data_IF_389467133081
#
_entry.id   IF_389467133081
#
_cell.length_a   1.000
_cell.length_b   1.000
_cell.length_c   1.000
_cell.angle_alpha   90.00
_cell.angle_beta   90.00
_cell.angle_gamma   90.00
#
_symmetry.space_group_name_H-M   'P 1'
#
loop_
_entity.id
_entity.type
_entity.pdbx_description
1 polymer ?
#
# COMPACT_ATOMS: atom_id res chain seq x y z
N UNK A 1 0.13 0.71 -15.42
CA UNK A 1 1.36 1.08 -14.09
C UNK A 1 1.97 -0.33 -14.11
N UNK A 2 3.48 0.37 -14.04
CA UNK A 2 4.20 -0.11 -14.15
C UNK A 2 4.76 -1.66 -12.96
N UNK A 3 4.27 -2.95 -13.45
CA UNK A 3 4.12 -3.80 -13.23
C UNK A 3 5.42 -4.99 -13.40
N UNK A 4 6.57 -4.62 -12.98
CA UNK A 4 7.84 -5.24 -12.84
C UNK A 4 8.59 -5.27 -11.63
N UNK A 5 7.96 -5.68 -10.53
CA UNK A 5 8.27 -6.28 -9.43
C UNK A 5 8.53 -4.78 -8.41
N UNK A 6 9.05 -4.88 -7.29
CA UNK A 6 9.06 -4.17 -6.22
C UNK A 6 9.93 -3.28 -6.44
N UNK A 7 11.29 -2.87 -7.39
CA UNK A 7 11.91 -2.23 -8.12
C UNK A 7 11.16 -0.78 -8.35
N UNK A 8 10.23 -1.34 -8.82
CA UNK A 8 9.70 -0.10 -9.64
C UNK A 8 8.39 0.85 -8.26
N UNK A 9 8.12 0.18 -7.49
CA UNK A 9 7.53 0.98 -6.20
C UNK A 9 9.04 1.51 -5.14
N UNK A 10 10.04 1.26 -5.40
CA UNK A 10 10.96 1.41 -4.22
C UNK A 10 11.28 2.60 -5.23
N UNK A 11 11.49 2.78 -6.34
CA UNK A 11 12.38 3.73 -7.60
C UNK A 11 10.97 5.28 -7.04
N UNK A 12 9.77 4.79 -7.52
CA UNK A 12 8.82 5.75 -7.45
C UNK A 12 8.74 5.81 -5.75
N UNK A 13 8.93 5.58 -4.67
CA UNK A 13 8.60 5.52 -3.51
C UNK A 13 10.20 6.94 -3.13
N UNK A 14 11.16 6.14 -3.58
CA UNK A 14 12.34 7.28 -3.36
C UNK A 14 12.10 8.45 -4.18
N UNK A 15 11.70 8.72 -5.28
CA UNK A 15 11.32 9.90 -6.39
C UNK A 15 10.75 10.87 -5.30
N UNK A 16 9.50 10.06 -4.74
CA UNK A 16 8.28 10.69 -4.14
C UNK A 16 8.96 11.22 -3.19
N UNK A 17 10.09 10.61 -2.10
CA UNK A 17 10.06 11.45 -0.70
C UNK A 17 11.15 12.57 -1.22
N UNK A 18 11.71 12.19 -2.01
CA UNK A 18 13.09 13.54 -2.95
C UNK A 18 11.91 14.48 -3.15
N UNK A 19 11.12 14.36 -4.18
CA UNK A 19 10.14 15.74 -4.17
C UNK A 19 9.56 15.98 -3.13
N UNK A 20 8.78 15.11 -2.24
CA UNK A 20 8.27 15.86 -0.58
C UNK A 20 9.16 16.46 -0.02
N UNK A 21 10.33 15.73 0.27
CA UNK A 21 11.57 16.78 0.82
C UNK A 21 12.24 18.19 0.02
N UNK A 22 12.27 18.16 -1.20
CA UNK A 22 12.17 19.60 -1.77
C UNK A 22 10.99 20.37 -1.33
N UNK A 23 10.16 19.83 -1.63
CA UNK A 23 8.67 20.72 -1.14
C UNK A 23 8.35 20.98 -0.02
N UNK A 24 8.92 20.12 1.49
CA UNK A 24 9.09 20.46 2.34
C UNK A 24 10.04 21.49 2.89
N UNK A 25 11.06 21.72 2.15
CA UNK A 25 12.34 23.05 2.32
C UNK A 25 11.71 23.98 1.82
N UNK A 26 10.76 23.88 0.48
CA UNK A 26 10.47 25.21 -0.53
C UNK A 26 8.87 25.91 -0.03
N UNK A 27 8.24 24.64 0.71
CA UNK A 27 6.74 25.47 1.15
C UNK A 27 7.20 25.63 2.54
N UNK A 28 6.40 26.95 2.66
CA UNK A 28 5.95 26.84 4.49
C UNK A 28 4.65 26.28 4.20
N UNK A 29 4.78 24.84 4.62
CA UNK A 29 3.21 24.34 4.96
C UNK A 29 2.92 25.04 5.41
N UNK A 30 1.71 24.96 5.05
CA UNK A 30 0.06 25.83 5.71
C UNK A 30 -0.17 25.58 7.35
N UNK A 31 0.71 24.72 7.61
CA UNK A 31 0.43 24.81 9.18
C UNK A 31 1.09 25.67 10.07
N UNK A 32 2.24 26.42 9.30
CA UNK A 32 3.40 27.11 10.26
C UNK A 32 2.59 28.60 9.92
N UNK A 33 1.59 28.90 8.85
CA UNK A 33 1.08 30.37 8.64
C UNK A 33 -0.76 30.23 9.59
N UNK A 34 -1.10 30.47 10.51
CA UNK A 34 -2.39 30.42 10.95
C UNK A 34 -3.27 30.46 9.82
N UNK A 35 -3.94 29.53 9.91
CA UNK A 35 -4.99 29.36 8.30
C UNK A 35 -5.93 30.65 8.36
N UNK A 36 -5.60 31.75 7.86
CA UNK A 36 -6.33 33.01 7.65
C UNK A 36 -7.68 32.81 6.41
N UNK A 37 -7.23 31.87 5.67
CA UNK A 37 -8.00 31.37 4.30
C UNK A 37 -9.59 31.03 4.93
N UNK A 38 -9.67 29.96 6.06
CA UNK A 38 -10.52 29.58 6.64
C UNK A 38 -10.72 29.61 8.16
N UNK A 39 -11.02 30.50 8.76
CA UNK A 39 -10.99 30.09 10.49
C UNK A 39 -12.60 29.49 10.30
N UNK A 40 -11.95 28.28 11.48
CA UNK A 40 -13.58 27.78 11.83
C UNK A 40 -14.33 28.69 12.85
N UNK A 41 -15.17 28.58 12.42
CA UNK A 41 -16.55 29.83 13.04
C UNK A 41 -16.85 29.22 14.55
N UNK A 42 -15.87 28.45 15.02
CA UNK A 42 -16.02 27.47 16.29
C UNK A 42 -14.21 27.80 17.16
N UNK A 43 -14.73 28.69 17.74
CA UNK A 43 -13.51 29.17 18.72
C UNK A 43 -12.56 28.48 19.93
N UNK A 44 -13.22 27.32 20.12
CA UNK A 44 -12.82 26.22 20.77
C UNK A 44 -13.53 24.80 20.45
N UNK A 45 -12.33 23.81 19.81
CA UNK A 45 -12.76 22.53 19.37
C UNK A 45 -12.47 21.72 20.57
N UNK A 46 -13.45 21.31 21.51
CA UNK A 46 -13.70 20.26 22.80
C UNK A 46 -13.36 19.33 22.21
N UNK A 47 -12.18 18.50 22.93
CA UNK A 47 -11.86 16.96 21.95
C UNK A 47 -12.98 16.19 22.91
N UNK A 48 -13.17 15.07 22.13
CA UNK A 48 -14.09 14.15 23.12
C UNK A 48 -13.65 12.79 22.09
N UNK A 49 -13.73 11.83 23.14
CA UNK A 49 -13.43 10.45 22.84
C UNK A 49 -14.58 9.79 21.55
N UNK A 50 -13.83 9.07 20.72
CA UNK A 50 -14.66 8.71 19.58
C UNK A 50 -15.94 7.76 19.95
N UNK A 51 -15.99 6.95 21.31
CA UNK A 51 -17.16 6.29 21.72
C UNK A 51 -17.94 7.50 21.89
N UNK A 52 -18.20 9.10 22.29
CA UNK A 52 -18.92 10.01 22.60
C UNK A 52 -19.56 10.39 21.53
N UNK A 53 -18.70 10.63 20.29
CA UNK A 53 -19.08 11.09 18.81
C UNK A 53 -20.17 10.65 18.36
N UNK A 54 -21.42 11.46 18.16
CA UNK A 54 -22.54 11.49 17.56
C UNK A 54 -22.06 11.41 15.85
N UNK A 55 -21.89 9.85 14.96
CA UNK A 55 -21.26 10.09 13.44
C UNK A 55 -22.71 10.16 12.91
N UNK A 56 -24.01 10.36 13.35
CA UNK A 56 -25.07 10.12 12.85
C UNK A 56 -25.18 11.38 11.61
N UNK A 57 -25.50 11.09 10.24
CA UNK A 57 -26.01 12.19 9.40
C UNK A 57 -26.67 13.20 10.10
N UNK A 58 -26.82 14.32 9.06
CA UNK A 58 -27.33 15.98 10.05
C UNK A 58 -28.68 15.62 9.70
N UNK A 59 -29.30 14.47 9.04
CA UNK A 59 -31.08 15.05 9.15
C UNK A 59 -31.13 14.19 10.62
N UNK A 60 -30.25 12.89 10.37
CA UNK A 60 -31.08 11.99 11.62
C UNK A 60 -30.48 13.13 13.65
N UNK A 61 -29.20 13.83 13.68
CA UNK A 61 -29.12 14.44 14.19
C UNK A 61 -30.48 15.85 14.53
N UNK A 62 -30.92 16.56 13.21
CA UNK A 62 -32.14 17.27 13.24
C UNK A 62 -33.38 16.47 13.96
N UNK A 63 -33.31 14.77 13.39
CA UNK A 63 -34.86 14.35 13.48
C UNK A 63 -34.70 14.12 15.21
N UNK A 64 -33.46 14.05 15.80
CA UNK A 64 -32.93 13.58 17.32
C UNK A 64 -33.39 14.77 18.08
N UNK A 65 -32.85 16.07 17.97
CA UNK A 65 -33.44 17.26 18.34
C UNK A 65 -34.63 17.68 17.73
N UNK A 66 -35.03 17.94 17.15
CA UNK A 66 -36.62 18.03 16.84
C UNK A 66 -37.59 16.88 17.68
N UNK A 67 -37.32 16.06 18.58
CA UNK A 67 -37.75 15.10 20.01
C UNK A 67 -38.88 13.77 18.34
N UNK A 68 -38.69 13.89 17.15
CA UNK A 68 -39.43 12.47 15.98
C UNK A 68 -38.71 11.38 16.75
N UNK A 69 -37.58 11.96 16.63
CA UNK A 69 -36.38 10.28 16.79
C UNK A 69 -35.75 10.21 18.40
N UNK A 70 -35.69 9.06 19.03
CA UNK A 70 -34.95 9.00 20.33
C UNK A 70 -33.21 8.60 19.80
N UNK A 71 -31.99 9.23 20.68
CA UNK A 71 -30.98 8.55 20.21
C UNK A 71 -30.88 7.45 20.40
N UNK A 72 -30.89 6.04 19.35
CA UNK A 72 -30.53 5.16 19.29
C UNK A 72 -29.30 4.81 20.11
N UNK A 73 -28.66 4.99 20.75
CA UNK A 73 -27.61 4.02 21.49
C UNK A 73 -27.82 2.69 20.16
N UNK A 74 -26.58 2.59 18.95
CA UNK A 74 -27.14 1.72 18.01
C UNK A 74 -27.85 0.89 18.00
N UNK A 75 -28.36 1.12 17.05
CA UNK A 75 -29.29 -0.69 17.03
C UNK A 75 -27.96 -1.63 16.62
N UNK A 76 -28.38 -2.69 17.56
CA UNK A 76 -27.36 -3.49 17.37
C UNK A 76 -28.50 -4.35 16.21
N UNK A 77 -27.50 -4.08 14.98
CA UNK A 77 -28.43 -4.33 13.21
C UNK A 77 -28.81 -6.09 13.85
N UNK A 78 -30.04 -6.74 13.38
CA UNK A 78 -30.15 -7.99 13.85
C UNK A 78 -29.09 -9.08 13.54
N UNK A 79 -28.53 -9.44 14.67
CA UNK A 79 -27.12 -10.45 14.63
C UNK A 79 -27.93 -11.39 13.50
N UNK A 80 -27.24 -11.36 12.48
CA UNK A 80 -27.41 -12.55 12.06
C UNK A 80 -26.80 -13.74 12.56
N UNK A 81 -27.20 -14.60 12.77
CA UNK A 81 -26.40 -16.39 13.44
C UNK A 81 -25.03 -15.99 12.45
N UNK A 82 -23.84 -15.46 13.36
CA UNK A 82 -22.80 -15.46 12.64
C UNK A 82 -22.38 -17.00 12.43
N UNK A 83 -22.28 -16.89 10.92
CA UNK A 83 -21.88 -18.08 10.73
C UNK A 83 -20.50 -18.33 11.03
N UNK A 84 -20.31 -19.81 11.13
CA UNK A 84 -18.79 -20.44 11.86
C UNK A 84 -18.12 -20.29 10.97
N UNK A 85 -16.85 -19.23 11.50
CA UNK A 85 -15.66 -18.65 10.72
C UNK A 85 -15.21 -20.73 9.71
N UNK A 86 -14.66 -19.80 8.48
CA UNK A 86 -14.58 -21.32 7.44
C UNK A 86 -13.36 -22.44 8.50
N UNK A 87 -13.62 -23.42 7.99
CA UNK A 87 -12.44 -24.23 8.82
C UNK A 87 -11.13 -24.05 7.99
N UNK A 88 -9.64 -24.14 8.01
CA UNK A 88 -8.70 -24.58 7.22
C UNK A 88 -8.76 -25.36 5.71
N UNK A 89 -9.59 -26.49 5.93
CA UNK A 89 -9.83 -27.62 5.48
C UNK A 89 -10.60 -27.00 4.12
N UNK A 90 -11.76 -25.96 4.50
CA UNK A 90 -12.61 -25.70 3.76
C UNK A 90 -11.99 -24.43 2.72
N UNK A 91 -11.02 -23.28 3.41
CA UNK A 91 -10.14 -22.34 2.73
C UNK A 91 -9.65 -23.33 1.59
N UNK A 92 -8.77 -24.30 2.27
CA UNK A 92 -7.60 -25.07 1.14
C UNK A 92 -9.02 -25.19 -0.11
N UNK A 93 -9.92 -25.77 -0.04
CA UNK A 93 -10.98 -26.30 -0.78
C UNK A 93 -10.84 -25.00 -1.90
N UNK A 94 -11.39 -24.05 -1.32
CA UNK A 94 -11.73 -22.78 -2.18
C UNK A 94 -9.78 -22.25 -2.63
N UNK A 95 -8.99 -22.16 -2.41
CA UNK A 95 -8.08 -21.72 -2.73
C UNK A 95 -7.43 -22.26 -3.90
N UNK A 96 -7.44 -23.96 -4.00
CA UNK A 96 -7.10 -24.83 -4.84
C UNK A 96 -8.24 -24.86 -5.98
N UNK A 97 -9.55 -24.56 -5.90
CA UNK A 97 -10.51 -23.95 -6.96
C UNK A 97 -10.35 -23.11 -7.64
N UNK A 98 -9.61 -22.15 -7.07
CA UNK A 98 -9.00 -20.38 -7.26
C UNK A 98 -8.02 -20.14 -8.50
N UNK A 99 -7.06 -21.30 -7.66
CA UNK A 99 -5.89 -21.94 -8.17
C UNK A 99 -6.15 -22.63 -10.25
N UNK A 100 -6.73 -23.76 -9.72
CA UNK A 100 -7.31 -24.17 -11.15
C UNK A 100 -8.03 -23.66 -12.28
N UNK A 101 -8.71 -22.20 -11.67
CA UNK A 101 -9.43 -21.50 -12.65
C UNK A 101 -8.82 -20.52 -13.38
N UNK A 102 -7.25 -20.72 -13.71
CA UNK A 102 -6.28 -19.83 -13.73
C UNK A 102 -6.05 -18.76 -13.33
N UNK A 103 -6.97 -17.84 -12.93
CA UNK A 103 -6.63 -16.65 -12.08
C UNK A 103 -5.55 -16.18 -10.97
N UNK A 104 -5.08 -15.43 -11.01
CA UNK A 104 -4.44 -15.17 -10.06
C UNK A 104 -4.42 -13.61 -8.95
N UNK A 105 -5.46 -13.98 -7.84
CA UNK A 105 -6.06 -13.56 -7.31
C UNK A 105 -5.03 -12.89 -5.91
N UNK A 106 -4.46 -12.10 -5.66
CA UNK A 106 -3.74 -10.89 -5.14
C UNK A 106 -3.62 -11.98 -3.93
N UNK A 107 -4.86 -12.07 -2.76
CA UNK A 107 -5.06 -12.82 -2.14
C UNK A 107 -4.32 -13.93 -1.68
N UNK A 108 -3.85 -14.93 -2.84
CA UNK A 108 -3.12 -15.92 -2.73
C UNK A 108 -1.94 -15.72 -2.76
N UNK A 109 -0.84 -14.14 -2.67
CA UNK A 109 0.46 -13.85 -2.65
C UNK A 109 0.60 -13.96 -1.41
N UNK A 110 -0.48 -13.84 -0.40
CA UNK A 110 0.08 -13.91 1.46
C UNK A 110 -0.26 -14.76 1.56
N UNK A 111 -0.72 -16.10 1.06
CA UNK A 111 -0.77 -17.46 1.56
C UNK A 111 0.71 -18.08 1.58
N UNK A 112 1.06 -18.93 2.13
CA UNK A 112 2.46 -19.53 2.22
C UNK A 112 2.26 -20.20 1.51
N UNK A 113 1.20 -21.83 1.18
CA UNK A 113 1.47 -22.89 0.02
C UNK A 113 1.33 -21.89 -1.24
N UNK A 114 0.39 -20.93 -1.44
CA UNK A 114 0.36 -20.51 -2.69
C UNK A 114 1.41 -18.99 -3.45
N UNK A 115 1.72 -18.49 -2.51
CA UNK A 115 2.76 -17.39 -2.69
C UNK A 115 4.20 -17.47 -3.61
N UNK A 116 4.49 -18.90 -3.82
CA UNK A 116 5.45 -18.86 -4.77
C UNK A 116 4.92 -18.84 -6.18
N UNK A 117 3.98 -19.08 -6.54
CA UNK A 117 2.88 -18.39 -7.74
C UNK A 117 3.41 -17.20 -8.23
N UNK A 118 3.24 -16.39 -7.47
CA UNK A 118 3.22 -14.73 -7.40
C UNK A 118 4.70 -14.10 -7.53
N UNK A 119 5.96 -15.23 -7.21
CA UNK A 119 7.39 -14.52 -7.51
C UNK A 119 7.04 -13.68 -8.64
N UNK A 120 7.98 -12.79 -8.79
CA UNK A 120 8.32 -12.11 -10.46
C UNK A 120 9.49 -13.16 -11.33
N UNK A 121 8.95 -13.47 -12.34
CA UNK A 121 10.33 -14.03 -13.13
C UNK A 121 11.43 -13.08 -13.22
N UNK A 122 11.35 -12.58 -12.70
CA UNK A 122 12.56 -11.43 -12.99
C UNK A 122 13.31 -12.24 -11.88
N UNK A 123 12.98 -12.38 -10.58
CA UNK A 123 13.62 -13.04 -9.21
C UNK A 123 14.40 -14.64 -9.55
N UNK A 124 13.86 -15.13 -10.53
CA UNK A 124 13.95 -16.26 -10.86
C UNK A 124 15.30 -16.58 -12.52
N UNK A 125 14.96 -15.10 -13.28
CA UNK A 125 16.47 -14.66 -13.97
C UNK A 125 17.39 -13.79 -14.25
N UNK A 126 17.34 -13.71 -12.30
CA UNK A 126 18.13 -12.28 -12.35
C UNK A 126 19.01 -13.23 -10.75
N UNK A 127 20.63 -13.52 -10.66
CA UNK A 127 20.70 -14.22 -9.22
C UNK A 127 20.74 -13.70 -7.89
N UNK A 128 20.16 -12.26 -8.14
CA UNK A 128 20.10 -10.97 -7.37
C UNK A 128 19.08 -10.71 -7.08
N UNK A 129 18.76 -10.70 -5.72
CA UNK A 129 17.65 -9.84 -5.29
C UNK A 129 17.68 -8.06 -5.27
N UNK A 130 17.15 -7.42 -6.10
CA UNK A 130 16.83 -6.33 -5.57
C UNK A 130 16.74 -5.86 -4.18
N UNK A 131 15.67 -6.30 -3.47
CA UNK A 131 15.19 -6.42 -2.33
C UNK A 131 16.32 -7.00 -1.23
N UNK A 132 17.49 -7.04 -1.46
CA UNK A 132 18.86 -7.57 -0.52
C UNK A 132 19.57 -6.29 -0.59
N UNK A 133 19.40 -5.43 -1.37
CA UNK A 133 20.60 -4.22 -1.61
C UNK A 133 20.22 -3.47 -0.57
N UNK A 134 18.99 -3.29 0.53
CA UNK A 134 19.38 -2.65 1.45
C UNK A 134 19.93 -3.33 2.27
N UNK A 135 20.92 -2.85 2.85
CA UNK A 135 22.27 -3.18 3.83
C UNK A 135 21.69 -2.28 5.33
N UNK A 136 21.59 -2.90 6.36
CA UNK A 136 21.74 -1.46 7.84
C UNK A 136 23.27 -1.24 8.10
N UNK A 137 24.38 -2.01 7.28
CA UNK A 137 25.79 -1.18 7.00
C UNK A 137 25.70 -0.08 6.62
N UNK A 138 24.66 -0.32 5.63
CA UNK A 138 25.23 1.01 4.60
C UNK A 138 24.83 2.43 5.31
N UNK A 139 23.95 1.89 6.36
CA UNK A 139 23.46 3.38 7.29
C UNK A 139 24.56 4.35 7.89
N UNK A 140 25.80 3.64 8.15
CA UNK A 140 26.77 3.95 8.82
C UNK A 140 28.10 4.30 8.13
N UNK A 141 27.95 4.34 6.49
CA UNK A 141 28.74 4.51 5.69
C UNK A 141 29.34 5.91 5.37
N UNK A 142 30.53 6.16 5.39
CA UNK A 142 30.40 7.99 4.36
C UNK A 142 30.27 7.89 2.97
N UNK A 143 30.01 8.72 2.68
CA UNK A 143 29.19 9.12 1.16
C UNK A 143 30.14 8.55 -0.03
N UNK A 144 31.56 8.49 0.77
CA UNK A 144 32.68 7.85 -0.50
C UNK A 144 32.76 6.65 -0.26
N UNK A 145 32.17 5.74 0.37
CA UNK A 145 32.45 3.95 0.87
C UNK A 145 30.78 3.58 0.68
N UNK A 146 29.90 4.65 0.93
CA UNK A 146 28.58 3.80 -0.17
C UNK A 146 28.74 4.11 -1.32
N UNK A 147 29.84 5.09 -2.13
CA UNK A 147 29.43 5.11 -3.36
C UNK A 147 30.58 3.83 -4.19
N UNK A 148 31.66 3.37 -3.64
CA UNK A 148 31.85 2.11 -3.79
C UNK A 148 31.52 1.60 -3.42
N UNK A 149 30.43 1.45 -2.53
CA UNK A 149 29.36 -0.24 -2.79
C UNK A 149 28.58 0.07 -3.43
N UNK A 150 28.22 1.00 -4.05
CA UNK A 150 26.95 0.86 -5.36
C UNK A 150 27.76 0.36 -6.07
N UNK A 151 28.96 0.83 -6.87
CA UNK A 151 29.76 0.49 -7.62
C UNK A 151 30.18 -0.84 -7.69
N UNK A 152 30.51 -1.43 -6.98
CA UNK A 152 30.46 -2.94 -6.65
C UNK A 152 29.20 -3.91 -7.03
N UNK A 153 28.07 -3.24 -6.04
CA UNK A 153 27.13 -4.13 -6.59
C UNK A 153 26.46 -3.94 -7.57
N UNK A 154 26.99 -2.68 -8.30
CA UNK A 154 26.97 -2.41 -10.02
C UNK A 154 27.60 -3.61 -10.69
N UNK A 155 29.18 -3.71 -10.52
CA UNK A 155 30.23 -4.37 -11.20
C UNK A 155 29.36 -5.93 -11.25
N UNK A 156 29.00 -6.15 -9.45
CA UNK A 156 28.35 -7.37 -9.67
C UNK A 156 27.05 -8.11 -9.92
N UNK A 157 26.31 -6.58 -10.77
CA UNK A 157 24.97 -7.20 -11.64
C UNK A 157 25.17 -8.02 -12.72
N UNK A 158 24.36 -9.01 -12.68
CA UNK A 158 24.70 -9.90 -13.99
C UNK A 158 23.31 -10.01 -14.64
N UNK A 159 23.03 -9.37 -15.59
CA UNK A 159 21.87 -9.03 -15.60
C UNK A 159 21.92 -10.08 -17.66
N UNK A 160 20.76 -11.11 -17.31
CA UNK A 160 20.65 -11.81 -18.44
C UNK A 160 19.65 -11.37 -19.89
N UNK A 161 20.12 -12.17 -20.77
CA UNK A 161 19.30 -11.60 -22.01
C UNK A 161 17.67 -12.41 -21.99
N UNK A 162 17.86 -13.34 -21.20
CA UNK A 162 16.48 -13.89 -20.56
C UNK A 162 15.73 -12.87 -19.65
N UNK A 163 16.12 -12.62 -18.57
CA UNK A 163 15.76 -11.58 -18.01
C UNK A 163 15.30 -10.38 -18.61
N UNK A 164 15.84 -9.85 -19.87
CA UNK A 164 15.51 -8.71 -20.26
C UNK A 164 14.26 -9.35 -21.60
N UNK A 165 14.40 -10.61 -21.93
CA UNK A 165 13.42 -10.83 -22.88
C UNK A 165 11.68 -11.31 -22.13
N UNK A 166 11.88 -11.41 -20.94
CA UNK A 166 10.55 -11.96 -19.87
C UNK A 166 10.37 -10.52 -19.83
N UNK A 167 11.09 -9.39 -19.44
CA UNK A 167 10.75 -7.93 -19.17
C UNK A 167 9.97 -7.50 -20.33
N UNK A 168 10.78 -7.14 -21.11
CA UNK A 168 10.05 -6.88 -22.31
C UNK A 168 8.78 -7.11 -22.96
N UNK A 169 9.04 -8.87 -22.85
CA UNK A 169 7.11 -9.20 -23.37
C UNK A 169 6.53 -9.23 -22.43
N UNK A 170 6.45 -8.45 -21.08
CA UNK A 170 5.40 -8.65 -19.94
C UNK A 170 5.27 -7.25 -20.02
N UNK A 171 5.55 -6.01 -20.54
CA UNK A 171 5.80 -5.16 -20.50
C UNK A 171 5.22 -4.08 -21.72
N UNK A 172 5.36 -5.11 -23.27
CA UNK A 172 5.28 -4.90 -24.37
C UNK A 172 3.59 -4.27 -24.99
N UNK A 173 2.66 -4.72 -23.94
CA UNK A 173 1.09 -4.36 -24.09
C UNK A 173 0.73 -3.76 -22.86
N UNK A 174 1.45 -3.50 -22.21
CA UNK A 174 1.05 -2.16 -20.78
C UNK A 174 1.18 -1.19 -21.01
N UNK A 175 2.02 -1.04 -22.32
CA UNK A 175 1.71 0.63 -22.81
C UNK A 175 0.57 0.89 -24.06
N UNK A 176 -0.13 -0.30 -24.30
CA UNK A 176 -1.45 -0.37 -24.62
C UNK A 176 -2.58 -0.38 -23.94
N UNK A 177 -2.76 -0.18 -22.76
CA UNK A 177 -3.88 -0.71 -21.42
C UNK A 177 -4.27 1.24 -20.88
N UNK A 178 -4.39 1.61 -21.75
CA UNK A 178 -4.23 3.15 -21.33
C UNK A 178 -6.06 3.85 -22.34
N UNK A 179 -6.99 2.91 -22.77
CA UNK A 179 -8.16 2.99 -23.05
C UNK A 179 -9.25 2.34 -22.76
#
# INVERSE_FOLDING_TARGET
>A
MAGNGEACSHVAALLFYLEYGVRARDCDSCPDVTNSWLPPHVRKIIAQPEADMNFCSSTMKKKILDGECRPKNAPKGSSKPAAPPPTKAELKVLFDAVVASGLRPAVLSTHPDYSDMFVPVIRACNGSDFCLIYDCTAKNLSYKDLMQLCDQIFDSLIITQQACESIENRTRSQALSAN
#
